data_IF_276802161600
#
_entry.id   IF_276802161600
#
_cell.length_a   1.000
_cell.length_b   1.000
_cell.length_c   1.000
_cell.angle_alpha   90.00
_cell.angle_beta   90.00
_cell.angle_gamma   90.00
#
_symmetry.space_group_name_H-M   'P 1'
#
loop_
_entity.id
_entity.type
_entity.pdbx_description
1 polymer ?
#
# COMPACT_ATOMS: atom_id res chain seq x y z
N UNK A 1 8.05 15.71 -92.08
CA UNK A 1 6.54 15.75 -91.78
C UNK A 1 6.02 15.03 -90.41
N UNK A 2 5.15 16.21 -90.09
CA UNK A 2 4.03 15.26 -89.47
C UNK A 2 3.89 14.86 -88.04
N UNK A 3 4.41 15.23 -86.97
CA UNK A 3 3.08 15.24 -85.82
C UNK A 3 2.42 14.27 -85.40
N UNK A 4 2.60 14.20 -84.22
CA UNK A 4 1.70 13.58 -83.21
C UNK A 4 1.93 13.63 -81.76
N UNK A 5 1.85 14.99 -80.85
CA UNK A 5 1.77 14.97 -79.40
C UNK A 5 1.06 13.85 -78.92
N UNK A 6 1.62 13.23 -77.67
CA UNK A 6 0.38 12.51 -76.63
C UNK A 6 0.67 12.74 -75.34
N UNK A 7 -0.61 13.71 -75.05
CA UNK A 7 0.18 14.73 -73.56
C UNK A 7 -0.45 13.26 -72.46
N UNK A 8 0.16 12.70 -71.74
CA UNK A 8 -0.02 12.04 -70.19
C UNK A 8 -0.38 12.76 -69.19
N UNK A 9 -1.23 13.09 -69.01
CA UNK A 9 -1.87 13.53 -67.27
C UNK A 9 -1.50 12.77 -66.73
N UNK A 10 -0.48 12.61 -65.61
CA UNK A 10 0.09 12.33 -64.56
C UNK A 10 -1.17 12.93 -63.55
N UNK A 11 -2.24 12.30 -63.01
CA UNK A 11 -3.30 12.01 -62.02
C UNK A 11 -2.27 11.92 -60.37
N UNK A 12 -1.88 13.00 -59.96
CA UNK A 12 -1.52 12.51 -58.54
C UNK A 12 -2.43 11.94 -57.52
N UNK A 13 -2.77 10.93 -57.24
CA UNK A 13 -3.67 10.77 -56.30
C UNK A 13 -3.06 10.58 -54.87
N UNK A 14 -3.17 11.85 -53.61
CA UNK A 14 -3.27 12.22 -52.87
C UNK A 14 -3.92 11.64 -52.04
N UNK A 15 -3.57 9.91 -51.58
CA UNK A 15 -4.20 9.30 -50.40
C UNK A 15 -3.70 9.82 -49.14
N UNK A 16 -4.51 10.64 -48.61
CA UNK A 16 -5.03 11.52 -46.87
C UNK A 16 -5.22 9.89 -46.50
N UNK A 17 -3.73 9.69 -46.12
CA UNK A 17 -4.12 8.89 -44.53
C UNK A 17 -4.68 9.39 -43.64
N UNK A 18 -5.71 9.44 -42.98
CA UNK A 18 -6.01 9.86 -41.91
C UNK A 18 -6.05 8.73 -40.80
N UNK A 19 -4.50 9.06 -39.80
CA UNK A 19 -4.54 8.48 -39.11
C UNK A 19 -5.62 8.51 -37.93
N UNK A 20 -6.73 7.85 -37.82
CA UNK A 20 -7.73 7.54 -37.34
C UNK A 20 -7.56 7.71 -35.80
N UNK A 21 -7.45 8.76 -34.79
CA UNK A 21 -7.14 8.03 -33.22
C UNK A 21 -8.38 7.32 -33.26
N UNK A 22 -8.18 5.92 -32.82
CA UNK A 22 -9.51 5.29 -32.03
C UNK A 22 -9.31 5.39 -30.84
N UNK A 23 -10.97 5.97 -30.46
CA UNK A 23 -10.98 6.41 -29.06
C UNK A 23 -10.99 5.12 -28.41
N UNK A 24 -10.21 5.12 -27.61
CA UNK A 24 -9.86 4.14 -26.68
C UNK A 24 -11.40 3.63 -26.62
N UNK A 25 -11.25 2.16 -26.42
CA UNK A 25 -12.99 2.03 -26.16
C UNK A 25 -13.03 2.11 -24.81
N UNK A 26 -14.24 2.64 -24.02
CA UNK A 26 -14.07 2.71 -22.98
C UNK A 26 -14.57 1.22 -22.11
N UNK A 27 -14.02 0.77 -21.40
CA UNK A 27 -14.23 -0.39 -20.62
C UNK A 27 -15.64 -1.23 -20.43
N UNK A 28 -15.82 -2.03 -21.05
CA UNK A 28 -17.46 -2.53 -21.23
C UNK A 28 -17.54 -2.67 -19.93
N UNK A 29 -18.90 -2.74 -19.20
CA UNK A 29 -20.08 -2.79 -18.22
C UNK A 29 -19.47 -4.20 -17.20
N UNK A 30 -18.89 -5.36 -17.73
CA UNK A 30 -18.44 -6.25 -17.09
C UNK A 30 -16.79 -6.18 -16.71
N UNK A 31 -16.06 -5.17 -17.17
CA UNK A 31 -14.73 -4.89 -17.00
C UNK A 31 -14.06 -4.67 -15.34
N UNK A 32 -13.45 -5.99 -14.59
CA UNK A 32 -12.90 -5.55 -13.39
C UNK A 32 -11.64 -4.03 -13.72
N UNK A 33 -12.26 -2.98 -13.35
CA UNK A 33 -11.54 -1.89 -13.03
C UNK A 33 -10.36 -1.83 -12.07
N UNK A 34 -10.34 -3.04 -11.38
CA UNK A 34 -9.32 -3.24 -10.07
C UNK A 34 -8.04 -3.73 -11.03
N UNK A 35 -8.18 -4.54 -11.97
CA UNK A 35 -7.25 -5.70 -12.65
C UNK A 35 -5.75 -5.11 -12.95
N UNK A 36 -4.50 -4.91 -12.90
CA UNK A 36 -3.39 -4.63 -12.99
C UNK A 36 -3.14 -5.41 -14.57
N UNK A 37 -3.10 -4.83 -15.06
CA UNK A 37 -2.57 -5.26 -16.85
C UNK A 37 -0.93 -5.29 -16.82
N UNK A 38 -0.36 -5.99 -16.76
CA UNK A 38 1.44 -5.90 -16.70
C UNK A 38 1.83 -5.66 -18.16
N UNK A 39 2.84 -4.51 -18.23
CA UNK A 39 3.62 -5.10 -19.53
C UNK A 39 5.35 -4.78 -19.01
N UNK A 40 5.54 -6.06 -19.28
CA UNK A 40 7.02 -6.54 -19.12
C UNK A 40 7.71 -4.92 -19.70
N UNK A 41 9.25 -4.94 -18.71
CA UNK A 41 9.51 -3.80 -18.68
C UNK A 41 9.44 -2.41 -18.20
N UNK A 42 8.45 -2.37 -18.07
CA UNK A 42 7.63 -0.92 -17.46
C UNK A 42 7.96 -0.64 -16.37
N UNK A 43 8.25 0.42 -16.46
CA UNK A 43 9.20 1.60 -15.41
C UNK A 43 8.25 2.39 -14.92
N UNK A 44 8.24 2.07 -13.15
CA UNK A 44 7.58 2.70 -12.28
C UNK A 44 8.69 3.44 -11.17
N UNK A 45 8.38 5.24 -11.17
CA UNK A 45 8.89 5.54 -10.41
C UNK A 45 7.98 6.01 -9.02
N UNK A 46 7.89 5.72 -7.66
CA UNK A 46 7.52 6.26 -6.88
C UNK A 46 7.51 6.90 -5.92
N UNK A 47 6.99 8.18 -5.30
CA UNK A 47 7.44 8.90 -4.32
C UNK A 47 6.82 8.69 -3.08
N UNK A 48 7.27 8.41 -2.09
CA UNK A 48 6.79 8.26 -0.75
C UNK A 48 7.02 9.50 0.41
N UNK A 49 6.24 9.70 0.85
CA UNK A 49 6.44 10.56 2.01
C UNK A 49 5.51 9.84 3.66
N UNK A 50 6.03 10.57 4.41
CA UNK A 50 5.65 9.77 5.92
C UNK A 50 5.35 10.25 7.15
N UNK A 51 4.66 10.61 7.66
CA UNK A 51 4.74 11.25 9.08
C UNK A 51 4.27 9.93 10.27
N UNK A 52 4.99 9.78 10.85
CA UNK A 52 5.08 8.75 11.77
C UNK A 52 5.18 9.44 13.10
N UNK A 53 4.60 9.62 13.86
CA UNK A 53 4.53 10.69 15.23
C UNK A 53 5.30 11.89 14.84
N UNK A 54 6.52 12.22 15.41
CA UNK A 54 7.62 13.13 14.87
C UNK A 54 8.37 12.91 13.74
N UNK A 55 7.93 11.65 13.38
CA UNK A 55 9.20 11.22 12.53
C UNK A 55 8.56 11.32 10.82
N UNK A 56 9.30 12.41 10.30
CA UNK A 56 8.67 12.43 9.03
C UNK A 56 10.16 12.10 7.97
N UNK A 57 9.83 11.71 6.64
CA UNK A 57 10.73 11.26 5.88
C UNK A 57 9.88 11.38 4.02
N UNK A 58 10.60 11.43 3.27
CA UNK A 58 10.78 11.29 1.81
C UNK A 58 11.05 10.24 1.45
N UNK A 59 11.12 9.48 0.39
CA UNK A 59 11.95 8.07 -0.16
C UNK A 59 11.04 8.21 -1.34
N UNK A 60 12.22 7.70 -2.19
CA UNK A 60 11.46 6.94 -3.64
C UNK A 60 12.12 5.32 -4.22
N UNK A 61 11.28 4.92 -5.03
CA UNK A 61 10.97 3.30 -4.78
C UNK A 61 10.71 3.66 -6.42
N UNK A 62 12.10 2.90 -6.95
CA UNK A 62 12.14 2.68 -8.33
C UNK A 62 11.63 1.34 -8.77
N UNK A 63 11.14 1.23 -9.61
CA UNK A 63 10.31 0.31 -9.73
C UNK A 63 10.59 -0.69 -11.39
N UNK A 64 10.81 -1.53 -11.73
CA UNK A 64 10.23 -2.57 -13.39
C UNK A 64 9.67 -3.43 -12.93
N UNK A 65 8.31 -3.19 -13.62
CA UNK A 65 8.25 -4.70 -14.34
C UNK A 65 8.50 -6.24 -15.05
N UNK A 66 9.11 -6.98 -14.10
CA UNK A 66 9.69 -8.26 -14.32
C UNK A 66 7.83 -9.24 -14.95
N UNK A 67 8.83 -10.66 -15.51
CA UNK A 67 8.00 -11.41 -15.64
C UNK A 67 9.19 -12.83 -14.96
N UNK A 68 8.51 -14.03 -14.36
CA UNK A 68 9.19 -15.00 -13.72
C UNK A 68 9.24 -16.45 -14.91
N UNK A 69 10.15 -17.38 -14.17
CA UNK A 69 10.10 -18.47 -15.49
C UNK A 69 8.90 -19.15 -15.30
N UNK A 70 7.47 -19.11 -14.30
CA UNK A 70 6.52 -19.49 -14.25
C UNK A 70 5.18 -18.65 -14.97
N UNK A 71 5.53 -17.05 -15.24
CA UNK A 71 5.02 -16.24 -16.40
C UNK A 71 4.07 -15.35 -15.39
N UNK A 72 4.56 -15.80 -14.14
CA UNK A 72 4.01 -14.32 -13.16
C UNK A 72 4.35 -12.67 -13.61
N UNK A 73 3.69 -12.23 -13.85
CA UNK A 73 4.05 -10.42 -13.29
C UNK A 73 4.44 -9.81 -11.84
N UNK A 74 5.96 -9.23 -11.90
CA UNK A 74 5.65 -8.40 -10.62
C UNK A 74 6.72 -7.21 -11.00
N UNK A 75 6.32 -6.71 -9.68
CA UNK A 75 6.82 -5.02 -10.00
C UNK A 75 7.67 -5.21 -8.80
N UNK A 76 9.39 -5.23 -9.49
CA UNK A 76 10.28 -5.04 -8.77
C UNK A 76 10.76 -3.51 -8.26
N UNK A 77 10.77 -3.37 -7.01
CA UNK A 77 11.09 -2.16 -6.40
C UNK A 77 13.09 -2.28 -5.53
N UNK A 78 13.67 -0.97 -6.03
CA UNK A 78 14.86 -0.45 -5.22
C UNK A 78 13.95 1.00 -4.93
N UNK A 79 14.74 0.82 -3.63
CA UNK A 79 14.48 2.21 -2.52
C UNK A 79 16.03 2.68 -2.86
N UNK A 80 15.70 4.30 -2.74
CA UNK A 80 16.44 5.06 -3.00
C UNK A 80 16.29 7.01 -2.55
N UNK A 81 16.80 7.35 -1.83
CA UNK A 81 17.05 9.31 -1.83
C UNK A 81 16.43 9.18 -0.47
N UNK A 82 16.53 8.63 0.59
CA UNK A 82 15.68 8.36 2.07
C UNK A 82 16.29 9.71 2.20
N UNK A 83 14.84 10.94 2.38
CA UNK A 83 15.59 12.03 3.45
C UNK A 83 14.35 11.76 5.03
N UNK A 84 15.16 12.31 5.67
CA UNK A 84 14.61 11.70 7.11
C UNK A 84 15.12 13.06 8.08
N UNK A 85 13.62 14.00 8.24
CA UNK A 85 13.68 15.29 9.34
C UNK A 85 14.82 16.54 8.63
N UNK A 86 14.50 16.47 6.87
CA UNK A 86 15.48 16.97 6.37
C UNK A 86 16.69 16.69 6.04
N UNK A 87 17.43 15.67 6.60
CA UNK A 87 18.48 15.27 6.10
C UNK A 87 18.44 14.00 5.22
N UNK A 88 19.46 13.82 4.57
CA UNK A 88 19.59 12.81 3.49
C UNK A 88 20.22 11.65 4.20
N UNK A 89 19.67 10.32 4.11
CA UNK A 89 20.30 9.23 5.14
C UNK A 89 21.18 8.84 3.85
N UNK A 90 22.20 8.20 4.45
CA UNK A 90 22.79 7.42 3.61
C UNK A 90 22.64 5.93 4.22
N UNK A 91 22.32 5.05 2.85
CA UNK A 91 21.84 4.11 2.91
C UNK A 91 22.76 2.76 3.11
N UNK A 92 22.43 1.61 4.15
CA UNK A 92 23.41 0.86 3.48
C UNK A 92 23.93 -0.22 2.40
N UNK A 93 24.91 -0.38 1.97
CA UNK A 93 24.68 -1.09 0.67
C UNK A 93 23.97 -2.60 0.61
N UNK A 94 23.80 -3.30 1.61
CA UNK A 94 22.09 -4.11 2.05
C UNK A 94 20.91 -3.77 1.68
N UNK A 95 20.73 -2.74 2.00
CA UNK A 95 19.54 -1.92 1.44
C UNK A 95 19.45 -1.39 0.14
N UNK A 96 20.50 -1.08 -0.57
CA UNK A 96 20.50 -0.87 -1.90
C UNK A 96 20.49 -1.44 -3.11
N UNK A 97 20.92 -3.03 -2.35
CA UNK A 97 20.70 -4.22 -3.13
C UNK A 97 19.91 -4.82 -2.83
N UNK A 98 18.55 -4.37 -1.75
CA UNK A 98 17.30 -5.24 -2.01
C UNK A 98 16.83 -5.26 -2.74
N UNK A 99 15.46 -6.00 -3.17
CA UNK A 99 14.23 -6.25 -4.10
C UNK A 99 12.92 -6.11 -3.77
N UNK A 100 12.36 -6.03 -3.51
CA UNK A 100 11.31 -5.87 -2.91
C UNK A 100 10.43 -6.04 -4.36
N UNK A 101 9.90 -7.31 -4.15
CA UNK A 101 8.84 -7.70 -5.16
C UNK A 101 7.53 -7.71 -4.81
N UNK A 102 6.57 -7.46 -5.09
CA UNK A 102 4.90 -6.92 -5.10
C UNK A 102 4.43 -7.81 -6.49
N UNK A 103 3.09 -8.14 -6.27
CA UNK A 103 2.30 -8.33 -7.49
C UNK A 103 0.86 -8.08 -7.15
N UNK A 104 -0.33 -7.65 -7.76
CA UNK A 104 -1.76 -7.83 -8.38
C UNK A 104 -2.07 -9.05 -8.44
N UNK A 105 -1.59 -10.36 -8.83
CA UNK A 105 -1.85 -11.39 -9.91
C UNK A 105 -2.97 -11.81 -8.31
N UNK A 106 -4.18 -11.60 -8.45
CA UNK A 106 -5.19 -12.85 -7.64
C UNK A 106 -4.47 -14.17 -7.03
N UNK A 107 -3.77 -14.98 -8.39
CA UNK A 107 -2.99 -16.45 -8.27
C UNK A 107 -2.07 -16.27 -7.29
N UNK A 108 -1.67 -15.24 -7.04
CA UNK A 108 -0.37 -15.51 -6.17
C UNK A 108 -0.89 -14.74 -4.60
N UNK A 109 -0.33 -15.03 -3.96
CA UNK A 109 -0.36 -14.21 -2.31
C UNK A 109 0.99 -13.40 -2.09
N UNK A 110 0.39 -12.09 -1.87
CA UNK A 110 1.64 -10.82 -0.98
C UNK A 110 2.51 -11.65 -0.61
N UNK A 111 3.71 -11.34 -0.84
CA UNK A 111 5.16 -12.00 0.24
C UNK A 111 5.71 -10.88 0.85
N UNK A 112 6.03 -11.03 1.91
CA UNK A 112 6.87 -10.36 2.54
C UNK A 112 7.94 -10.28 2.22
N UNK A 113 8.78 -8.99 2.13
CA UNK A 113 10.46 -8.60 1.76
C UNK A 113 11.04 -9.21 2.51
N UNK A 114 12.55 -9.64 2.35
CA UNK A 114 13.56 -10.40 3.29
C UNK A 114 13.70 -9.14 3.65
N UNK A 115 13.67 -8.47 5.11
CA UNK A 115 14.01 -7.40 5.76
C UNK A 115 15.26 -7.79 6.56
N UNK A 116 16.16 -8.64 6.94
CA UNK A 116 17.43 -9.13 7.27
C UNK A 116 18.40 -8.05 6.82
N UNK A 117 18.91 -7.04 7.96
CA UNK A 117 20.02 -6.61 7.22
C UNK A 117 19.39 -5.31 6.33
N UNK A 118 18.47 -4.85 6.20
CA UNK A 118 17.87 -3.52 5.96
C UNK A 118 17.97 -2.55 6.84
N UNK A 119 18.14 -1.42 6.77
CA UNK A 119 18.12 0.30 7.36
C UNK A 119 16.66 0.25 8.25
N UNK A 120 16.66 0.07 9.61
CA UNK A 120 15.65 0.53 10.13
C UNK A 120 14.01 1.17 9.73
N UNK A 121 15.24 2.23 9.18
CA UNK A 121 13.96 3.76 8.51
C UNK A 121 13.74 3.11 7.61
N UNK A 122 13.90 1.83 6.95
CA UNK A 122 13.23 2.03 5.73
C UNK A 122 12.30 0.60 5.69
N UNK A 123 12.36 -0.28 7.11
CA UNK A 123 11.08 -0.86 7.26
C UNK A 123 9.55 -0.28 7.31
N UNK A 124 9.32 0.36 7.98
CA UNK A 124 7.86 1.36 7.53
C UNK A 124 7.63 1.94 6.04
N UNK A 125 8.49 2.67 5.36
CA UNK A 125 8.12 2.79 4.03
C UNK A 125 7.91 1.11 3.36
N UNK A 126 8.74 0.59 3.18
CA UNK A 126 8.45 -1.18 3.20
C UNK A 126 7.17 -1.51 3.09
N UNK A 127 6.76 -1.30 4.65
CA UNK A 127 5.60 -2.23 4.61
C UNK A 127 4.30 -1.37 4.50
N UNK A 128 4.47 0.22 4.56
CA UNK A 128 3.57 0.85 3.76
C UNK A 128 3.14 0.76 2.19
N UNK A 129 4.30 0.82 1.96
CA UNK A 129 3.81 0.17 0.13
C UNK A 129 3.03 -0.86 0.04
N UNK A 130 3.72 -1.99 0.91
CA UNK A 130 3.22 -3.17 0.51
C UNK A 130 1.71 -3.48 1.10
N UNK A 131 1.32 -2.25 1.50
CA UNK A 131 0.23 -2.35 2.82
C UNK A 131 -0.87 -1.89 1.05
N UNK A 132 -0.33 -0.86 0.45
CA UNK A 132 -1.34 -0.29 -0.71
C UNK A 132 -1.63 -2.18 -1.70
N UNK A 133 -0.78 -2.33 -2.07
CA UNK A 133 -0.27 -3.97 -2.42
C UNK A 133 -1.37 -4.46 -2.46
N UNK A 134 -1.47 -5.35 -0.96
CA UNK A 134 -2.35 -6.19 0.01
C UNK A 134 -3.72 -5.88 -0.06
N UNK A 135 -3.98 -4.35 0.09
CA UNK A 135 -5.28 -4.02 0.36
C UNK A 135 -5.97 -4.32 -0.98
N UNK A 136 -5.55 -3.44 -2.59
CA UNK A 136 -5.56 -3.51 -3.80
C UNK A 136 -5.91 -4.83 -3.90
N UNK A 137 -4.89 -5.90 -3.94
CA UNK A 137 -4.71 -7.14 -4.05
C UNK A 137 -6.65 -7.80 -3.72
N UNK A 138 -6.42 -7.60 -2.29
CA UNK A 138 -7.48 -8.31 -1.43
C UNK A 138 -8.34 -7.95 -2.04
N UNK A 139 -8.81 -6.48 -3.11
CA UNK A 139 -10.30 -5.96 -3.12
C UNK A 139 -10.29 -6.42 -4.58
N UNK A 140 -8.86 -6.63 -5.12
CA UNK A 140 -9.40 -7.11 -6.73
C UNK A 140 -10.15 -8.62 -6.44
N UNK A 141 -9.23 -8.96 -5.81
CA UNK A 141 -9.78 -11.16 -5.56
C UNK A 141 -10.78 -11.09 -5.10
N UNK A 142 -12.14 -9.95 -4.47
CA UNK A 142 -13.27 -10.28 -4.08
C UNK A 142 -14.01 -10.47 -5.25
N UNK A 143 -13.71 -9.88 -6.42
CA UNK A 143 -14.25 -9.40 -7.78
C UNK A 143 -16.15 -9.19 -7.37
N UNK A 144 -15.87 -7.94 -6.12
CA UNK A 144 -17.32 -7.16 -5.58
C UNK A 144 -17.30 -5.70 -6.42
N UNK A 145 -16.21 -5.76 -6.60
CA UNK A 145 -15.94 -3.51 -6.74
C UNK A 145 -16.08 -3.82 -8.36
N UNK A 146 -17.43 -4.01 -8.76
CA UNK A 146 -17.37 -3.08 -10.35
C UNK A 146 -17.45 -2.07 -11.07
N UNK A 147 -18.54 -1.50 -10.25
CA UNK A 147 -19.18 -0.20 -10.66
C UNK A 147 -18.81 0.92 -9.19
N UNK A 148 -19.20 2.42 -9.36
CA UNK A 148 -18.76 3.57 -8.54
C UNK A 148 -19.77 3.05 -7.43
N UNK A 149 -19.45 2.79 -5.86
CA UNK A 149 -20.74 2.89 -5.29
C UNK A 149 -20.72 1.52 -4.40
N UNK A 150 -19.99 0.40 -4.81
CA UNK A 150 -19.86 -1.00 -5.00
C UNK A 150 -19.21 -0.96 -3.68
N UNK A 151 -19.73 -1.77 -2.81
CA UNK A 151 -19.10 -1.62 -1.24
C UNK A 151 -19.15 -3.23 -0.62
N UNK A 152 -18.10 -3.95 -0.16
CA UNK A 152 -17.98 -4.78 0.15
C UNK A 152 -17.27 -5.07 1.67
N UNK A 153 -17.87 -5.61 2.30
CA UNK A 153 -17.57 -6.18 3.85
C UNK A 153 -16.42 -7.63 4.32
N UNK A 154 -15.37 -7.64 4.29
CA UNK A 154 -14.61 -8.39 4.82
C UNK A 154 -14.31 -9.20 6.14
N UNK A 155 -15.33 -10.05 6.25
CA UNK A 155 -15.62 -10.12 8.16
C UNK A 155 -14.67 -10.93 8.69
N UNK A 156 -13.56 -11.87 7.90
CA UNK A 156 -12.58 -12.73 8.39
C UNK A 156 -11.73 -11.72 8.82
N UNK A 157 -11.31 -11.48 10.13
CA UNK A 157 -10.52 -10.94 11.03
C UNK A 157 -8.52 -11.10 10.35
N UNK A 158 -7.74 -10.47 9.91
CA UNK A 158 -6.88 -10.95 9.87
C UNK A 158 -5.84 -10.51 10.66
N UNK A 159 -4.64 -11.47 10.56
CA UNK A 159 -3.98 -11.08 11.70
C UNK A 159 -3.08 -9.98 12.04
N UNK A 160 -2.76 -9.32 12.74
CA UNK A 160 -2.14 -7.87 12.74
C UNK A 160 -0.70 -8.75 14.01
N UNK A 161 0.04 -8.89 13.40
CA UNK A 161 1.49 -9.31 13.80
C UNK A 161 2.71 -8.33 13.45
N UNK A 162 3.72 -7.95 13.93
CA UNK A 162 4.85 -7.83 13.32
C UNK A 162 6.15 -7.28 14.51
N UNK A 163 7.20 -7.91 14.51
CA UNK A 163 8.53 -7.67 15.02
C UNK A 163 9.89 -7.56 14.38
N UNK A 164 9.91 -6.20 15.00
CA UNK A 164 11.44 -5.13 14.81
C UNK A 164 12.07 -5.67 15.48
N UNK A 165 12.38 -6.67 16.22
CA UNK A 165 13.71 -6.74 17.23
C UNK A 165 13.52 -5.36 18.38
N UNK A 166 13.19 -4.61 18.75
CA UNK A 166 12.63 -3.61 19.74
C UNK A 166 11.03 -3.98 19.85
N UNK A 167 10.78 -4.27 18.98
CA UNK A 167 8.70 -3.95 19.31
C UNK A 167 8.16 -5.31 18.88
N UNK A 168 7.53 -5.58 20.04
CA UNK A 168 6.24 -7.10 19.53
C UNK A 168 4.98 -6.71 19.22
N UNK A 169 4.48 -6.78 18.24
CA UNK A 169 2.85 -6.15 17.78
C UNK A 169 2.13 -7.77 17.95
N UNK A 170 0.98 -7.94 18.72
CA UNK A 170 0.76 -8.90 18.67
C UNK A 170 -0.64 -9.20 18.47
N UNK A 171 -1.56 -9.28 17.49
CA UNK A 171 -2.67 -9.99 17.08
C UNK A 171 -3.32 -10.69 16.27
N UNK A 172 -4.11 -11.57 16.22
CA UNK A 172 -4.92 -12.53 16.01
C UNK A 172 -6.82 -12.34 15.64
N UNK A 173 -6.66 -11.95 14.22
CA UNK A 173 -8.21 -11.79 14.13
C UNK A 173 -8.19 -10.70 14.14
N UNK A 174 -7.55 -9.26 14.27
CA UNK A 174 -7.94 -7.85 14.60
C UNK A 174 -8.08 -7.21 13.69
N UNK A 175 -8.02 -7.40 12.46
CA UNK A 175 -8.48 -6.25 11.38
C UNK A 175 -9.43 -7.13 10.55
N UNK A 176 -10.82 -6.45 10.35
CA UNK A 176 -11.68 -6.20 9.47
C UNK A 176 -11.72 -5.44 8.40
N UNK A 177 -12.20 -5.48 6.74
CA UNK A 177 -12.07 -4.67 5.68
C UNK A 177 -13.41 -4.39 5.16
N UNK A 178 -13.01 -3.12 5.08
CA UNK A 178 -14.60 -2.41 4.18
C UNK A 178 -13.53 -1.71 3.34
N UNK A 179 -14.46 -2.28 2.10
CA UNK A 179 -13.85 -1.93 0.74
C UNK A 179 -15.26 -1.23 0.17
N UNK A 180 -15.00 0.16 -0.35
CA UNK A 180 -16.11 1.19 -1.11
C UNK A 180 -15.40 1.43 -2.75
N UNK A 181 -15.60 1.02 -3.76
CA UNK A 181 -15.10 1.94 -4.79
C UNK A 181 -16.03 2.85 -5.29
N UNK A 182 -15.06 3.78 -5.07
CA UNK A 182 -16.23 5.42 -4.56
C UNK A 182 -16.36 6.27 -5.80
N UNK A 183 -15.37 6.26 -7.13
CA UNK A 183 -15.51 6.51 -7.91
C UNK A 183 -15.10 5.80 -9.15
N UNK A 184 -15.25 5.68 -10.47
CA UNK A 184 -15.10 5.63 -12.02
C UNK A 184 -14.87 6.32 -12.43
N UNK A 185 -13.78 7.12 -13.22
CA UNK A 185 -13.87 8.44 -13.19
C UNK A 185 -13.25 8.28 -15.03
N UNK A 186 -14.22 7.49 -16.03
CA UNK A 186 -13.91 7.57 -17.67
C UNK A 186 -13.39 8.82 -18.25
N UNK A 187 -13.81 10.03 -18.13
CA UNK A 187 -12.54 11.06 -18.62
C UNK A 187 -11.53 11.34 -18.43
N UNK A 188 -11.23 11.15 -16.63
CA UNK A 188 -9.51 11.12 -16.05
C UNK A 188 -9.24 9.73 -16.23
N UNK A 189 -9.71 8.84 -16.78
CA UNK A 189 -8.74 7.15 -16.30
C UNK A 189 -8.79 7.25 -15.66
N UNK A 190 -9.17 7.17 -14.42
CA UNK A 190 -9.65 6.53 -13.00
C UNK A 190 -10.63 6.42 -12.40
N UNK A 191 -9.41 5.43 -11.57
CA UNK A 191 -10.60 4.80 -10.18
C UNK A 191 -10.24 4.95 -9.47
N UNK A 192 -11.09 5.08 -8.23
CA UNK A 192 -10.75 5.20 -6.81
C UNK A 192 -11.49 4.52 -5.32
N UNK A 193 -10.51 3.47 -5.18
CA UNK A 193 -11.03 3.00 -4.06
C UNK A 193 -10.55 3.34 -2.35
N UNK A 194 -11.39 3.36 -1.50
CA UNK A 194 -11.19 3.59 0.15
C UNK A 194 -11.26 2.22 0.62
N UNK A 195 -10.48 2.27 1.59
CA UNK A 195 -10.31 0.40 2.19
C UNK A 195 -10.09 1.28 3.64
N UNK A 196 -10.95 0.75 4.40
CA UNK A 196 -10.98 0.95 5.71
C UNK A 196 -10.36 -0.51 6.57
N UNK A 197 -9.52 -0.20 6.97
CA UNK A 197 -9.47 -1.36 8.38
C UNK A 197 -9.73 -1.13 9.51
N UNK A 198 -11.09 -2.05 9.94
CA UNK A 198 -11.54 -1.70 11.53
C UNK A 198 -11.09 -2.68 12.25
N UNK A 199 -11.22 -2.57 14.03
CA UNK A 199 -11.35 -3.22 14.58
C UNK A 199 -12.81 -4.25 14.55
N UNK A 200 -12.43 -5.79 14.89
CA UNK A 200 -14.01 -6.84 14.47
C UNK A 200 -14.84 -6.99 15.63
N UNK A 201 -15.75 -7.04 15.56
CA UNK A 201 -16.19 -6.90 17.22
C UNK A 201 -15.87 -7.58 18.55
N UNK A 202 -15.20 -8.66 17.87
CA UNK A 202 -14.54 -9.14 19.13
C UNK A 202 -12.77 -9.68 18.68
N UNK A 203 -12.12 -8.48 19.03
CA UNK A 203 -10.89 -8.96 18.52
C UNK A 203 -9.59 -9.93 19.06
N UNK A 204 -9.44 -11.02 18.34
CA UNK A 204 -8.36 -11.81 18.97
C UNK A 204 -7.07 -11.16 19.20
N UNK A 205 -6.73 -10.24 20.22
CA UNK A 205 -5.35 -9.58 20.34
C UNK A 205 -4.85 -10.47 21.71
N UNK A 206 -3.52 -10.61 21.47
CA UNK A 206 -3.19 -11.32 23.12
C UNK A 206 -2.43 -10.35 23.22
N UNK A 207 -3.34 -10.05 24.55
CA UNK A 207 -3.12 -8.69 25.73
C UNK A 207 -2.33 -9.61 27.08
N UNK A 208 -1.05 -9.39 27.47
CA UNK A 208 -0.43 -10.38 28.36
C UNK A 208 -0.58 -9.63 29.88
N UNK A 209 -1.45 -8.49 30.25
CA UNK A 209 -1.67 -8.34 31.20
C UNK A 209 -3.21 -8.17 31.44
N UNK A 210 -3.64 -8.31 32.60
CA UNK A 210 -5.17 -7.97 32.80
C UNK A 210 -5.73 -6.49 32.44
N UNK A 211 -4.75 -5.47 32.85
CA UNK A 211 -5.45 -3.94 32.94
C UNK A 211 -5.37 -3.41 31.17
N UNK A 212 -4.59 -4.44 30.18
CA UNK A 212 -4.61 -4.13 29.09
C UNK A 212 -6.46 -4.85 28.66
N UNK A 213 -6.92 -5.52 29.26
CA UNK A 213 -8.18 -6.13 28.56
C UNK A 213 -9.55 -4.87 28.69
N UNK A 214 -8.94 -3.86 29.67
CA UNK A 214 -9.81 -2.56 29.56
C UNK A 214 -10.04 -1.80 28.48
N UNK A 215 -10.82 -1.38 27.68
CA UNK A 215 -11.42 -1.15 26.04
C UNK A 215 -10.40 0.54 26.29
N UNK A 216 -9.72 0.84 25.44
CA UNK A 216 -9.26 2.41 25.47
C UNK A 216 -10.08 3.46 24.68
N UNK A 217 -10.86 2.98 24.36
CA UNK A 217 -11.92 3.66 22.89
C UNK A 217 -13.35 2.56 23.26
N UNK A 218 -14.38 3.02 22.06
CA UNK A 218 -15.60 2.67 22.45
C UNK A 218 -15.75 1.25 22.07
N UNK A 219 -14.75 0.83 21.51
CA UNK A 219 -14.31 -1.06 21.03
C UNK A 219 -13.35 -1.81 21.22
N UNK A 220 -13.33 -2.94 21.37
CA UNK A 220 -12.24 -3.90 22.35
C UNK A 220 -10.97 -3.13 21.95
N UNK A 221 -9.50 -3.58 22.61
CA UNK A 221 -8.47 -3.34 21.75
C UNK A 221 -8.02 -4.13 21.16
N UNK A 222 -7.44 -3.82 19.79
CA UNK A 222 -6.92 -4.58 18.71
C UNK A 222 -5.60 -4.51 17.92
N UNK A 223 -4.83 -3.48 18.83
CA UNK A 223 -3.56 -3.32 19.16
C UNK A 223 -2.64 -2.88 20.51
N UNK A 224 -1.66 -3.96 19.89
CA UNK A 224 -0.61 -4.16 21.66
C UNK A 224 1.04 -3.59 21.52
N UNK A 225 1.35 -3.10 21.75
CA UNK A 225 2.87 -3.14 21.72
C UNK A 225 3.41 -3.23 23.07
N UNK A 226 5.02 -3.98 23.08
CA UNK A 226 5.44 -4.15 24.37
C UNK A 226 6.88 -4.02 23.45
N UNK A 227 7.56 -2.66 24.15
CA UNK A 227 9.31 -2.66 23.88
C UNK A 227 10.31 -3.30 25.60
N UNK A 228 11.27 -3.33 25.33
CA UNK A 228 12.21 -4.08 26.37
C UNK A 228 13.30 -2.31 25.81
N UNK A 229 13.13 -1.84 27.38
CA UNK A 229 13.87 -0.71 27.25
C UNK A 229 15.55 -0.92 27.88
N UNK A 230 16.31 -0.09 27.33
CA UNK A 230 17.89 -0.28 27.72
C UNK A 230 18.27 -0.85 29.65
N UNK A 231 17.08 0.15 29.82
CA UNK A 231 17.48 -0.47 30.98
C UNK A 231 16.81 -1.51 32.14
N UNK A 232 16.07 -1.96 30.91
CA UNK A 232 15.73 -3.50 31.34
C UNK A 232 14.30 -3.57 31.65
N UNK A 233 13.18 -2.14 31.92
CA UNK A 233 12.02 -2.29 32.05
C UNK A 233 11.30 -2.31 30.74
N UNK A 234 10.09 -2.46 31.01
CA UNK A 234 8.90 -2.40 29.49
C UNK A 234 7.77 -1.10 29.63
N UNK A 235 8.53 -0.68 28.30
CA UNK A 235 7.81 0.15 27.43
C UNK A 235 5.74 -0.60 27.15
N UNK A 236 4.84 -0.93 27.42
CA UNK A 236 3.98 -1.53 27.19
C UNK A 236 2.38 -0.32 27.29
N UNK A 237 1.76 -0.84 25.91
CA UNK A 237 0.98 0.19 24.89
C UNK A 237 -0.21 -0.50 24.45
N UNK A 238 -1.34 -0.34 24.93
CA UNK A 238 -2.53 -0.98 24.33
C UNK A 238 -3.42 -0.39 23.96
N UNK A 239 -4.20 -0.45 22.54
CA UNK A 239 -4.96 0.46 22.50
C UNK A 239 -6.05 -0.15 20.87
N UNK A 240 -7.38 0.67 20.64
CA UNK A 240 -7.49 0.85 19.13
C UNK A 240 -6.59 1.34 18.08
N UNK A 241 -6.38 0.22 16.91
CA UNK A 241 -5.84 1.01 15.36
C UNK A 241 -6.90 1.06 14.49
N UNK A 242 -7.20 1.97 13.44
CA UNK A 242 -7.61 1.75 12.77
C UNK A 242 -6.66 2.70 11.27
N UNK A 243 -6.81 1.78 9.77
CA UNK A 243 -6.63 2.74 8.87
C UNK A 243 -7.87 2.96 7.93
N UNK A 244 -7.49 4.57 7.36
CA UNK A 244 -8.26 4.80 6.04
C UNK A 244 -7.12 4.70 4.75
N UNK A 245 -7.49 4.27 3.98
CA UNK A 245 -6.39 3.86 3.05
C UNK A 245 -7.57 4.20 1.42
N UNK A 246 -6.60 5.42 0.57
CA UNK A 246 -7.47 6.15 0.15
C UNK A 246 -6.29 5.35 -1.57
N UNK A 247 -6.49 4.95 -2.08
CA UNK A 247 -5.77 4.69 -3.55
C UNK A 247 -6.64 5.13 -5.17
N UNK A 248 -6.06 5.53 -5.94
CA UNK A 248 -6.06 6.05 -7.17
C UNK A 248 -5.64 5.39 -8.14
N UNK A 249 -6.63 4.86 -9.07
CA UNK A 249 -5.79 3.66 -10.34
C UNK A 249 -6.08 4.31 -11.10
N UNK A 250 -5.46 3.86 -12.52
CA UNK A 250 -5.33 3.95 -13.79
C UNK A 250 -6.50 2.98 -14.34
N UNK A 251 -7.32 3.00 -15.25
CA UNK A 251 -9.29 2.37 -15.67
C UNK A 251 -7.68 1.81 -16.59
N UNK A 252 -6.58 2.44 -17.65
CA UNK A 252 -5.86 1.54 -18.77
C UNK A 252 -5.15 0.71 -18.32
N UNK A 253 -4.86 0.61 -17.19
CA UNK A 253 -3.48 -0.93 -17.02
C UNK A 253 -3.61 -0.70 -15.57
N UNK A 254 -4.38 -0.32 -14.32
CA UNK A 254 -4.65 -0.87 -13.23
C UNK A 254 -3.80 -0.20 -12.05
N UNK A 255 -2.35 0.40 -12.76
CA UNK A 255 -1.54 0.67 -11.41
C UNK A 255 -2.02 1.95 -10.99
N UNK A 256 -1.17 1.53 -9.86
CA UNK A 256 -1.38 2.85 -8.35
C UNK A 256 -0.97 3.87 -9.09
N UNK A 257 -1.52 5.23 -9.17
CA UNK A 257 -1.66 6.80 -9.63
C UNK A 257 -1.16 7.08 -8.39
N UNK A 258 -2.16 7.13 -7.20
CA UNK A 258 -1.50 7.87 -5.34
C UNK A 258 -2.26 7.15 -4.38
N UNK A 259 -1.50 6.89 -3.47
CA UNK A 259 -2.52 6.25 -2.25
C UNK A 259 -2.06 7.27 -1.42
N UNK A 260 -2.87 7.25 -0.29
CA UNK A 260 -2.91 7.73 1.31
C UNK A 260 -3.12 6.82 2.38
N UNK A 261 -2.32 6.97 3.47
CA UNK A 261 -3.09 6.16 5.11
C UNK A 261 -3.04 7.14 5.59
N UNK A 262 -4.28 7.33 6.39
CA UNK A 262 -4.58 7.70 7.44
C UNK A 262 -4.43 6.95 8.58
N UNK A 263 -3.66 6.52 9.41
CA UNK A 263 -3.42 5.20 10.74
C UNK A 263 -3.56 5.92 12.02
N UNK A 264 -4.49 6.26 12.96
CA UNK A 264 -4.65 6.42 14.05
C UNK A 264 -4.87 5.53 14.70
N UNK A 265 -3.80 5.62 16.04
CA UNK A 265 -3.38 4.86 16.94
C UNK A 265 -4.51 5.39 18.32
N UNK A 266 -5.39 5.10 19.24
CA UNK A 266 -5.90 5.65 20.54
C UNK A 266 -5.20 4.43 21.08
N UNK A 267 -4.06 4.89 22.19
CA UNK A 267 -3.45 4.21 23.27
C UNK A 267 -3.59 4.43 24.59
N UNK A 268 -3.45 3.71 25.53
CA UNK A 268 -2.41 4.17 26.88
C UNK A 268 -1.16 3.58 26.94
N UNK A 269 -0.33 3.79 27.24
CA UNK A 269 0.96 3.30 27.72
C UNK A 269 1.69 3.29 29.38
N UNK A 270 2.17 2.20 29.95
CA UNK A 270 2.68 2.18 31.46
C UNK A 270 3.92 1.76 30.81
N UNK A 271 4.90 2.47 31.66
CA UNK A 271 6.08 1.28 32.16
C UNK A 271 6.21 0.79 33.51
N UNK A 272 6.81 -0.63 32.71
CA UNK A 272 6.94 -1.71 33.52
C UNK A 272 7.95 -2.24 33.99
N UNK A 273 8.29 -2.76 35.34
CA UNK A 273 9.52 -2.97 36.03
C UNK A 273 9.66 -4.83 35.75
N UNK A 274 8.82 -5.61 35.58
CA UNK A 274 8.35 -7.02 35.17
C UNK A 274 7.59 -7.07 33.86
N UNK A 275 8.43 -8.43 33.08
CA UNK A 275 8.33 -8.86 32.20
C UNK A 275 6.97 -9.44 31.93
N UNK A 276 5.95 -9.62 33.09
CA UNK A 276 4.58 -9.94 33.15
C UNK A 276 3.79 -8.70 33.58
N UNK A 277 3.78 -7.62 33.47
CA UNK A 277 3.67 -6.19 33.00
C UNK A 277 2.75 -6.05 34.25
N UNK A 278 3.14 -6.55 35.39
CA UNK A 278 2.09 -6.47 36.42
C UNK A 278 2.60 -5.40 37.23
N UNK A 279 4.02 -5.15 37.66
CA UNK A 279 3.85 -3.78 37.97
C UNK A 279 4.15 -2.85 37.28
N UNK A 280 3.39 -2.35 37.34
CA UNK A 280 3.94 -1.01 36.38
C UNK A 280 3.10 0.41 37.19
N UNK A 281 3.57 1.52 36.31
CA UNK A 281 3.21 2.96 36.80
C UNK A 281 1.87 3.47 36.56
N UNK A 282 1.78 4.32 36.84
CA UNK A 282 0.08 5.03 36.13
C UNK A 282 0.38 5.04 34.68
N UNK A 283 -1.30 5.02 33.97
CA UNK A 283 -0.80 5.14 32.69
C UNK A 283 -1.50 6.37 32.13
N UNK A 284 -0.82 6.55 31.10
CA UNK A 284 -0.15 7.64 29.77
C UNK A 284 -1.03 7.68 28.65
N UNK A 285 -2.18 8.65 28.06
CA UNK A 285 -2.32 8.34 26.94
C UNK A 285 -1.15 8.32 26.03
N UNK A 286 -1.17 8.04 24.99
CA UNK A 286 -0.26 8.22 24.00
C UNK A 286 -0.57 7.68 22.53
N UNK A 287 -1.28 9.02 21.88
CA UNK A 287 -1.65 8.34 20.56
C UNK A 287 -0.94 8.85 19.71
N UNK A 288 -1.14 7.04 18.59
CA UNK A 288 -0.17 7.43 17.50
C UNK A 288 -0.85 7.69 16.14
N UNK A 289 -0.28 8.69 15.42
CA UNK A 289 -0.41 9.23 14.20
C UNK A 289 0.18 8.89 12.75
N UNK A 290 -0.06 8.22 12.03
CA UNK A 290 1.08 7.71 10.80
C UNK A 290 -0.27 8.01 10.12
N UNK A 291 0.66 9.19 8.78
CA UNK A 291 0.19 9.66 7.52
C UNK A 291 1.26 9.13 6.46
N UNK A 292 0.58 8.58 5.19
CA UNK A 292 1.75 8.05 3.97
C UNK A 292 0.90 8.80 2.98
N UNK A 293 2.03 8.99 2.41
CA UNK A 293 1.46 9.50 0.72
C UNK A 293 2.50 8.54 -0.40
N UNK A 294 1.96 7.78 -1.38
CA UNK A 294 2.48 7.63 -2.48
C UNK A 294 2.19 8.51 -3.44
N UNK A 295 2.85 8.28 -4.21
CA UNK A 295 2.62 8.96 -6.08
C UNK A 295 3.11 8.82 -7.00
N UNK A 296 3.05 8.11 -8.01
CA UNK A 296 3.75 7.71 -9.59
C UNK A 296 4.22 9.39 -9.76
N UNK A 297 5.84 8.91 -10.01
CA UNK A 297 6.03 10.31 -11.11
C UNK A 297 6.24 9.94 -12.32
N UNK A 298 5.96 11.29 -13.33
CA UNK A 298 5.42 11.18 -14.67
C UNK A 298 6.70 10.23 -15.43
#
# INVERSE_FOLDING_TARGET
MIKYMLKILAGVLLICVTAGLLPAQAPSADQNVLLRRYHEGEKLTYKMKGINEVWHYEIQADGIVIKDSAGTYYEEYRWSNLISGNQKVVLSPATLDMRQQVTLDPSHNPSFPNLANVDTKLIGPITDMLTFYVDLWLAEKTGQLKHAGDHFYFKRGTPNSWADGSYVLLGEDSIDFDFTLKEVNQPADTATLIIRHVPPEKPQVKLPADWMQKPVADTPNNWVQIQKTNDGKYLAAVGKETFDVEIKLSLADGKILSATIDNPVQTIERECEDAALTKCGDPKPHPIRRQIELTLQP
#
